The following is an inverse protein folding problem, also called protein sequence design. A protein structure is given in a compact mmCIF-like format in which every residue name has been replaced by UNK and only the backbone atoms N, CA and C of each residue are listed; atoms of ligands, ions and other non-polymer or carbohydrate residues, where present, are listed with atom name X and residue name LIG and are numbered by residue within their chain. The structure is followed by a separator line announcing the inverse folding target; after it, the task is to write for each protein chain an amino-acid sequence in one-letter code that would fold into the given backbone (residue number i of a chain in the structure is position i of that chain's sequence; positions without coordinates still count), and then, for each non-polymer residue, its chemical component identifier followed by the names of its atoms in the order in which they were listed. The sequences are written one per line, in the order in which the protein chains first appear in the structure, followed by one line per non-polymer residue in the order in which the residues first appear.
data_IF_028945550303
#
_entry.id   IF_028945550303
#
_cell.length_a   1.000
_cell.length_b   1.000
_cell.length_c   1.000
_cell.angle_alpha   90.00
_cell.angle_beta   90.00
_cell.angle_gamma   90.00
#
_symmetry.space_group_name_H-M   'P 1'
#
loop_
_entity.id
_entity.type
_entity.pdbx_description
1 polymer ?
#
# COMPACT_ATOMS: atom_id res chain seq x y z
N UNK A 1 -1.78 27.82 24.10
CA UNK A 1 -2.07 27.26 22.93
C UNK A 1 -1.79 25.64 23.39
N UNK A 2 -2.49 25.20 24.92
CA UNK A 2 -1.72 24.11 24.90
C UNK A 2 -3.22 23.08 25.96
N UNK A 3 -4.48 23.56 26.22
CA UNK A 3 -5.12 22.43 26.80
C UNK A 3 -6.24 21.76 25.66
N UNK A 4 -6.73 22.43 24.75
CA UNK A 4 -7.62 21.62 23.61
C UNK A 4 -6.74 20.96 22.67
N UNK A 5 -5.39 20.91 22.38
CA UNK A 5 -4.95 20.27 21.40
C UNK A 5 -4.44 18.58 22.59
N UNK A 6 -4.64 19.00 23.81
CA UNK A 6 -4.69 17.38 24.69
C UNK A 6 -5.66 17.27 25.24
N UNK A 7 -6.70 17.70 24.17
CA UNK A 7 -8.04 16.66 24.57
C UNK A 7 -8.47 15.66 23.50
N UNK A 8 -8.31 17.23 22.38
CA UNK A 8 -9.18 16.74 20.70
C UNK A 8 -7.59 15.90 19.57
N UNK A 9 -6.40 15.76 20.70
CA UNK A 9 -5.47 15.83 19.70
C UNK A 9 -5.10 16.54 18.13
N UNK A 10 -3.91 16.40 17.50
CA UNK A 10 -3.69 17.19 16.47
C UNK A 10 -4.82 16.55 15.39
N UNK A 11 -4.31 17.42 14.43
CA UNK A 11 -5.81 17.06 12.90
C UNK A 11 -4.80 15.55 12.42
N UNK A 12 -3.67 15.62 12.35
CA UNK A 12 -2.77 14.12 12.23
C UNK A 12 -2.99 13.02 12.86
N UNK A 13 -3.41 13.27 14.10
CA UNK A 13 -3.58 11.99 14.98
C UNK A 13 -5.17 11.68 15.16
N UNK A 14 -6.22 12.58 14.98
CA UNK A 14 -7.62 12.23 14.35
C UNK A 14 -7.23 11.41 13.31
N UNK A 15 -6.92 12.06 12.12
CA UNK A 15 -6.59 11.18 10.93
C UNK A 15 -6.24 10.12 10.92
N UNK A 16 -4.65 9.79 11.68
CA UNK A 16 -4.23 8.16 12.10
C UNK A 16 -5.38 7.21 12.69
N UNK A 17 -6.32 8.30 13.51
CA UNK A 17 -7.48 6.98 14.51
C UNK A 17 -8.22 6.40 13.30
N UNK A 18 -8.31 7.27 11.81
CA UNK A 18 -9.21 6.45 10.66
C UNK A 18 -8.83 5.98 10.09
N UNK A 19 -7.49 5.82 10.09
CA UNK A 19 -6.98 4.33 9.07
C UNK A 19 -6.44 3.59 10.01
N UNK A 20 -6.74 3.17 10.95
CA UNK A 20 -5.85 2.17 11.72
C UNK A 20 -6.57 1.24 11.58
N UNK A 21 -8.11 1.11 11.90
CA UNK A 21 -8.63 0.00 11.56
C UNK A 21 -8.86 -0.16 10.50
N UNK A 22 -8.60 0.51 9.00
CA UNK A 22 -7.94 -0.01 7.79
C UNK A 22 -6.88 -0.84 7.96
N UNK A 23 -5.69 -0.21 8.74
CA UNK A 23 -4.85 -1.46 9.07
C UNK A 23 -4.68 -2.88 9.81
N UNK A 24 -5.38 -2.30 10.72
CA UNK A 24 -5.69 -3.92 11.50
C UNK A 24 -6.82 -4.50 10.38
N UNK A 25 -7.90 -4.29 9.40
CA UNK A 25 -8.03 -5.19 7.95
C UNK A 25 -7.42 -5.72 7.48
N UNK A 26 -6.09 -4.94 7.05
CA UNK A 26 -5.45 -5.10 6.25
C UNK A 26 -4.83 -6.39 6.90
N UNK A 27 -4.20 -6.32 7.90
CA UNK A 27 -3.47 -7.43 9.12
C UNK A 27 -4.28 -8.88 8.94
N UNK A 28 -5.43 -8.63 9.45
CA UNK A 28 -6.13 -10.05 9.75
C UNK A 28 -6.62 -10.64 8.08
N UNK A 29 -6.38 -10.20 6.89
CA UNK A 29 -5.96 -10.70 6.08
C UNK A 29 -4.48 -11.81 6.03
N UNK A 30 -3.59 -11.77 6.88
CA UNK A 30 -2.22 -12.03 6.78
C UNK A 30 -2.23 -13.12 6.35
N UNK A 31 -2.78 -14.07 7.57
CA UNK A 31 -2.57 -15.47 7.63
C UNK A 31 -3.74 -16.36 6.43
N UNK A 32 -4.80 -15.51 6.26
CA UNK A 32 -5.54 -15.99 4.84
C UNK A 32 -4.20 -16.17 3.76
N UNK A 33 -3.81 -15.55 3.15
CA UNK A 33 -2.99 -14.68 2.09
C UNK A 33 -1.94 -15.76 2.40
N UNK A 34 -1.34 -16.14 3.37
CA UNK A 34 -0.07 -17.01 3.63
C UNK A 34 -0.60 -18.72 3.12
N UNK A 35 -1.94 -18.82 3.61
CA UNK A 35 -2.16 -20.24 3.22
C UNK A 35 -2.53 -20.14 1.83
N UNK A 36 -2.69 -19.35 0.80
CA UNK A 36 -2.72 -19.39 -0.90
C UNK A 36 -1.33 -19.88 -1.65
N UNK A 37 -1.59 -20.52 -2.22
CA UNK A 37 -0.36 -20.81 -3.50
C UNK A 37 -0.08 -19.81 -3.87
N UNK A 38 1.33 -19.93 -4.83
CA UNK A 38 1.18 -18.92 -5.88
C UNK A 38 0.36 -18.46 -7.21
N UNK A 39 0.03 -19.44 -7.87
CA UNK A 39 -0.74 -19.50 -8.56
C UNK A 39 -2.27 -18.87 -8.02
N UNK A 40 -2.85 -19.26 -6.63
CA UNK A 40 -3.76 -18.36 -6.01
C UNK A 40 -3.92 -17.22 -5.90
N UNK A 41 -2.62 -16.62 -5.13
CA UNK A 41 -2.39 -15.41 -4.95
C UNK A 41 -2.35 -14.69 -5.92
N UNK A 42 -1.49 -15.01 -7.49
CA UNK A 42 -1.67 -14.63 -8.71
C UNK A 42 -3.11 -14.36 -9.48
N UNK A 43 -4.27 -15.64 -8.94
CA UNK A 43 -5.66 -15.51 -9.64
C UNK A 43 -6.72 -14.29 -8.70
N UNK A 44 -5.93 -13.89 -7.20
CA UNK A 44 -6.88 -12.79 -6.78
C UNK A 44 -6.77 -11.33 -7.61
N UNK A 45 -5.60 -11.50 -8.18
CA UNK A 45 -5.80 -10.10 -9.31
C UNK A 45 -6.73 -10.22 -9.90
N UNK A 46 -7.24 -11.10 -10.68
CA UNK A 46 -8.29 -11.41 -11.89
C UNK A 46 -9.71 -11.44 -10.80
N UNK A 47 -9.94 -11.98 -9.65
CA UNK A 47 -11.08 -11.55 -8.61
C UNK A 47 -11.41 -10.66 -8.50
N UNK A 48 -10.38 -9.82 -8.21
CA UNK A 48 -10.66 -8.15 -7.44
C UNK A 48 -10.76 -7.49 -8.98
N UNK A 49 -10.44 -7.79 -10.19
CA UNK A 49 -11.33 -6.93 -11.39
C UNK A 49 -12.48 -7.64 -11.47
N UNK A 50 -12.96 -8.87 -11.69
CA UNK A 50 -14.69 -8.99 -12.05
C UNK A 50 -15.23 -8.26 -10.59
N UNK A 51 -14.72 -8.10 -9.32
CA UNK A 51 -15.27 -7.63 -8.18
C UNK A 51 -15.52 -6.02 -8.39
N UNK A 52 -14.79 -5.69 -8.99
CA UNK A 52 -14.74 -4.18 -9.39
C UNK A 52 -15.80 -4.05 -10.90
N UNK A 53 -15.78 -4.50 -11.73
CA UNK A 53 -16.98 -5.04 -12.71
C UNK A 53 -18.10 -5.15 -12.19
N UNK A 54 -18.42 -5.97 -10.98
CA UNK A 54 -19.85 -6.03 -10.52
C UNK A 54 -19.86 -4.73 -9.39
N UNK A 55 -19.30 -4.05 -9.27
CA UNK A 55 -19.80 -2.27 -8.66
C UNK A 55 -19.13 -2.19 -7.16
N UNK A 56 -18.23 -2.98 -7.00
CA UNK A 56 -17.11 -2.91 -5.58
C UNK A 56 -16.36 -1.57 -5.88
N UNK A 57 -16.00 -1.01 -5.22
CA UNK A 57 -14.69 0.27 -5.04
C UNK A 57 -13.80 -0.40 -4.92
N UNK A 58 -12.79 0.39 -5.04
CA UNK A 58 -11.61 0.30 -4.65
C UNK A 58 -10.84 0.50 -3.32
N UNK A 59 -11.70 1.16 -2.65
CA UNK A 59 -11.86 1.32 -1.14
C UNK A 59 -12.35 -0.33 -0.08
N UNK A 60 -13.29 -0.31 -0.93
CA UNK A 60 -14.01 -1.86 -0.57
C UNK A 60 -12.52 -3.03 -0.84
N UNK A 61 -12.08 -2.94 -1.20
CA UNK A 61 -11.20 -3.83 -1.81
C UNK A 61 -9.68 -3.86 -1.29
N UNK A 62 -9.24 -2.86 -0.99
CA UNK A 62 -8.01 -2.30 -0.07
C UNK A 62 -7.51 -2.97 0.92
N UNK A 63 -8.71 -3.29 1.68
CA UNK A 63 -7.21 -4.15 2.60
C UNK A 63 -7.23 -5.73 2.20
N UNK A 64 -7.96 -6.35 1.46
CA UNK A 64 -7.71 -7.40 0.89
C UNK A 64 -6.96 -7.40 -0.18
N UNK A 65 -6.44 -6.12 -1.02
CA UNK A 65 -5.78 -5.92 -2.32
C UNK A 65 -3.97 -6.11 -1.53
N UNK A 66 -3.83 -4.63 -0.42
CA UNK A 66 -2.56 -4.46 0.65
C UNK A 66 -2.17 -5.92 0.77
N UNK A 67 -3.27 -6.84 1.48
CA UNK A 67 -2.53 -7.90 1.85
C UNK A 67 -1.82 -9.09 1.06
N UNK A 68 -2.69 -8.90 -0.22
CA UNK A 68 -2.19 -9.59 -1.64
C UNK A 68 -0.89 -9.22 -1.65
N UNK A 69 -0.27 -7.46 -2.14
CA UNK A 69 0.97 -7.05 -2.41
C UNK A 69 1.76 -7.32 -1.12
N UNK A 70 1.44 -7.79 -0.12
CA UNK A 70 2.23 -7.90 1.44
C UNK A 70 2.79 -9.38 1.47
N UNK A 71 1.61 -10.12 1.51
CA UNK A 71 2.02 -11.16 0.75
C UNK A 71 3.30 -11.69 -0.41
N UNK A 72 2.68 -11.36 -1.45
CA UNK A 72 3.62 -11.21 -2.32
C UNK A 72 5.19 -10.73 -2.72
N UNK A 73 5.06 -9.75 -2.05
CA UNK A 73 6.70 -8.80 -1.33
C UNK A 73 7.50 -9.69 -0.70
N UNK A 74 6.92 -10.46 0.38
CA UNK A 74 7.57 -11.00 1.26
C UNK A 74 7.81 -12.54 0.40
N UNK A 75 6.92 -12.98 -0.47
CA UNK A 75 7.55 -14.15 -1.07
C UNK A 75 8.71 -13.90 -2.38
N UNK A 76 8.44 -12.99 -2.60
CA UNK A 76 9.10 -12.23 -4.17
C UNK A 76 10.29 -11.88 -3.41
N UNK A 77 11.08 -10.77 -2.99
CA UNK A 77 11.58 -9.88 -2.33
C UNK A 77 11.77 -10.41 -0.91
N UNK A 78 11.66 -11.11 -0.27
CA UNK A 78 11.95 -11.26 1.54
C UNK A 78 11.37 -10.54 1.84
N UNK A 79 10.95 -9.54 1.68
CA UNK A 79 9.97 -7.80 2.41
C UNK A 79 8.33 -8.03 2.92
N UNK A 80 8.80 -8.09 4.02
CA UNK A 80 7.15 -7.96 4.38
C UNK A 80 7.00 -6.19 4.80
N UNK A 81 6.06 -5.93 4.23
CA UNK A 81 5.34 -4.54 4.75
C UNK A 81 5.00 -4.27 5.91
N UNK A 82 5.91 -3.32 6.53
CA UNK A 82 5.99 -2.89 8.28
C UNK A 82 4.22 -1.71 8.54
N UNK A 83 3.38 -1.90 9.63
CA UNK A 83 2.31 -1.42 9.83
C UNK A 83 2.30 0.27 9.05
N UNK A 84 3.57 0.70 9.39
CA UNK A 84 3.97 2.26 9.22
C UNK A 84 3.95 2.62 7.59
N UNK A 85 4.13 1.51 6.86
CA UNK A 85 4.20 1.38 5.71
C UNK A 85 2.96 1.17 4.52
N UNK A 86 1.93 0.71 5.63
CA UNK A 86 0.82 -0.03 5.19
C UNK A 86 0.02 1.79 5.77
N UNK A 87 -0.08 2.29 6.27
CA UNK A 87 -0.62 3.60 7.02
C UNK A 87 -0.35 4.46 5.68
N UNK A 88 0.87 4.34 5.12
CA UNK A 88 2.25 5.10 4.11
C UNK A 88 1.01 5.32 3.23
N UNK A 89 0.79 3.69 2.72
CA UNK A 89 0.37 3.48 1.32
C UNK A 89 -1.65 3.60 1.51
N UNK A 90 -2.36 3.20 2.83
CA UNK A 90 -3.59 4.17 2.55
C UNK A 90 -3.22 6.08 2.19
N UNK A 91 -2.10 6.04 2.99
CA UNK A 91 -2.22 7.82 3.04
C UNK A 91 -2.45 8.78 1.57
N UNK A 92 -1.50 7.85 0.79
CA UNK A 92 -1.60 7.77 -0.51
C UNK A 92 -2.56 7.78 -1.66
N UNK A 93 -3.21 6.52 -1.18
CA UNK A 93 -4.46 6.08 -1.85
C UNK A 93 -5.28 7.31 -2.12
N UNK A 94 -5.41 7.64 -0.61
CA UNK A 94 -6.65 8.64 -0.37
C UNK A 94 -5.96 9.95 -0.88
N UNK A 95 -4.60 10.14 -2.07
CA UNK A 95 -4.47 11.18 -2.38
C UNK A 95 -4.09 12.09 -1.80
N UNK A 96 -3.32 12.06 -0.61
CA UNK A 96 -2.52 12.79 0.52
C UNK A 96 -1.11 12.30 0.42
N UNK A 97 -0.68 13.54 1.19
CA UNK A 97 1.09 13.44 1.17
C UNK A 97 1.38 12.75 2.50
N UNK A 98 2.39 11.77 2.22
CA UNK A 98 2.66 11.03 3.64
C UNK A 98 4.10 10.99 3.50
N UNK A 99 4.58 11.79 4.61
CA UNK A 99 5.42 11.97 5.00
C UNK A 99 6.32 11.02 5.73
N UNK A 100 6.92 10.29 5.30
CA UNK A 100 8.18 9.21 6.46
C UNK A 100 9.79 9.34 6.18
N UNK A 101 10.73 8.63 7.17
CA UNK A 101 11.72 8.91 7.59
C UNK A 101 12.44 8.02 6.15
N UNK A 102 14.21 8.92 6.07
CA UNK A 102 14.97 8.10 5.62
C UNK A 102 14.99 6.93 5.94
N UNK A 103 15.30 5.75 5.39
CA UNK A 103 15.21 4.21 5.50
C UNK A 103 14.12 3.35 5.65
N UNK A 104 12.78 4.59 5.77
CA UNK A 104 11.47 3.71 6.08
C UNK A 104 10.81 2.73 4.88
N UNK A 105 11.81 2.65 3.65
CA UNK A 105 11.35 1.82 3.06
C UNK A 105 10.27 2.33 1.82
N UNK A 106 10.06 3.82 1.07
CA UNK A 106 9.37 4.42 1.00
C UNK A 106 8.40 3.87 -0.65
N UNK A 107 9.95 3.38 -1.68
CA UNK A 107 9.45 2.08 -2.77
C UNK A 107 8.60 1.53 -2.40
N UNK A 108 8.92 0.33 -1.31
CA UNK A 108 7.73 -0.80 -0.92
C UNK A 108 6.82 -0.34 -0.70
N UNK A 109 6.37 0.94 0.06
CA UNK A 109 5.51 1.62 0.43
C UNK A 109 4.47 2.35 -1.29
N UNK A 110 4.96 2.72 -2.30
CA UNK A 110 4.41 2.84 -3.32
C UNK A 110 3.58 1.71 -4.11
N UNK A 111 3.99 0.73 -3.94
CA UNK A 111 3.91 -0.93 -4.59
C UNK A 111 2.25 -0.77 -4.30
N UNK A 112 1.70 -0.73 -2.72
CA UNK A 112 0.74 -0.90 -1.94
C UNK A 112 -0.45 -0.06 -3.28
N UNK A 113 -0.22 1.48 -3.47
CA UNK A 113 -1.27 2.16 -4.21
C UNK A 113 -1.40 2.01 -5.28
N UNK A 114 0.06 1.76 -6.03
CA UNK A 114 0.48 1.55 -7.39
C UNK A 114 -0.58 0.03 -7.59
N UNK A 115 -0.20 -0.98 -7.19
CA UNK A 115 -1.24 -1.97 -7.49
C UNK A 115 -2.56 -1.71 -7.20
N UNK A 116 -3.19 -1.19 -6.23
CA UNK A 116 -4.71 -1.29 -5.85
C UNK A 116 -5.33 -0.43 -7.01
N UNK A 117 -4.64 0.94 -7.37
CA UNK A 117 -4.96 1.59 -8.56
C UNK A 117 -4.90 0.95 -10.10
N UNK A 118 -4.41 -0.07 -9.96
CA UNK A 118 -3.63 -0.40 -11.52
C UNK A 118 -5.21 -1.68 -11.59
N UNK A 119 -5.53 -1.99 -10.89
CA UNK A 119 -6.70 -2.66 -10.83
C UNK A 119 -8.33 -2.30 -11.96
N UNK A 120 -8.34 -0.57 -12.27
CA UNK A 120 -9.26 0.01 -12.90
C UNK A 120 -8.89 -0.35 -14.19
N UNK A 121 -7.05 -0.43 -14.50
CA UNK A 121 -7.28 -0.72 -15.66
C UNK A 121 -6.65 0.62 -16.80
N UNK A 122 -6.98 1.47 -15.88
CA UNK A 122 -6.72 3.25 -16.31
C UNK A 122 -5.27 3.33 -16.57
N UNK A 123 -4.49 2.45 -16.11
CA UNK A 123 -3.00 2.88 -15.71
C UNK A 123 -2.28 3.87 -14.42
N UNK A 124 -1.47 3.46 -14.09
CA UNK A 124 -0.86 4.65 -13.37
C UNK A 124 0.49 4.49 -13.36
N UNK A 125 0.81 5.67 -12.95
CA UNK A 125 2.37 6.71 -13.08
C UNK A 125 2.87 6.51 -12.15
N UNK A 126 3.93 6.23 -11.73
CA UNK A 126 4.76 6.27 -10.34
C UNK A 126 5.70 7.71 -10.46
N UNK A 127 5.77 8.29 -10.32
CA UNK A 127 6.94 9.83 -10.63
C UNK A 127 7.97 9.59 -9.51
N UNK A 128 9.01 9.03 -9.46
CA UNK A 128 10.08 9.15 -8.41
C UNK A 128 11.37 10.29 -9.23
N UNK A 129 12.09 11.00 -8.15
CA UNK A 129 12.69 11.47 -8.62
C UNK A 129 13.82 10.52 -7.76
N UNK A 130 14.28 9.36 -8.54
CA UNK A 130 15.84 9.04 -7.94
C UNK A 130 17.16 9.51 -8.11
N UNK A 131 17.30 10.42 -6.78
CA UNK A 131 18.63 10.89 -6.54
C UNK A 131 19.85 10.35 -6.35
N UNK A 132 19.53 9.15 -5.93
CA UNK A 132 20.88 8.43 -5.45
C UNK A 132 21.10 7.24 -5.84
N UNK A 133 20.55 6.39 -7.07
CA UNK A 133 20.80 5.09 -7.59
C UNK A 133 20.22 5.19 -9.17
N UNK A 134 21.36 4.79 -10.11
CA UNK A 134 21.25 4.73 -11.13
C UNK A 134 20.36 3.59 -11.73
N UNK A 135 19.44 3.43 -12.36
CA UNK A 135 19.11 2.51 -12.48
C UNK A 135 20.32 0.90 -13.35
N UNK A 136 20.04 0.18 -13.35
CA UNK A 136 20.52 -0.66 -14.05
C UNK A 136 20.69 -0.21 -15.11
N UNK A 137 19.72 -0.19 -16.02
CA UNK A 137 19.12 0.18 -17.52
C UNK A 137 20.57 1.97 -17.73
N UNK A 138 20.44 2.54 -16.39
CA UNK A 138 21.36 3.91 -16.92
C UNK A 138 23.12 3.46 -16.58
N UNK A 139 23.25 2.37 -16.27
CA UNK A 139 24.55 2.12 -16.37
C UNK A 139 24.78 1.18 -17.86
N UNK A 140 24.23 1.04 -18.32
CA UNK A 140 24.33 0.59 -19.87
C UNK A 140 24.45 1.35 -20.91
N UNK A 141 24.39 2.38 -20.51
CA UNK A 141 24.68 3.33 -21.76
C UNK A 141 25.64 4.26 -21.68
N UNK A 142 26.82 3.43 -21.18
CA UNK A 142 28.64 3.90 -21.47
C UNK A 142 29.13 2.64 -22.17
#
# INVERSE_FOLDING_TARGET
MGALTKIFGTHSERELKRIYPLVDKVESYRDSMQKLSDEELRNKTKEYKERLEKGETLDDLLPEAFATVREAAKRVLGMEHYHVQIIGGIILHQGRIAEMKTGEGKTLVSTLPAYLNALEGKGVCIVCLLYTSPSPRDLSTS
#
